data_IF_881733496268
#
_entry.id   IF_881733496268
#
_cell.length_a   1.000
_cell.length_b   1.000
_cell.length_c   1.000
_cell.angle_alpha   90.00
_cell.angle_beta   90.00
_cell.angle_gamma   90.00
#
_symmetry.space_group_name_H-M   'P 1'
#
loop_
_entity.id
_entity.type
_entity.pdbx_description
1 polymer ?
#
# COMPACT_ATOMS: atom_id res chain seq x y z
N UNK A 1 73.91 44.72 -57.80
CA UNK A 1 73.34 43.20 -58.00
C UNK A 1 72.57 42.84 -57.63
N UNK A 2 71.38 43.25 -57.18
CA UNK A 2 69.83 41.87 -57.16
C UNK A 2 70.12 40.37 -56.63
N UNK A 3 69.30 40.01 -55.88
CA UNK A 3 67.74 40.23 -56.09
C UNK A 3 67.66 38.89 -54.51
N UNK A 4 66.45 39.28 -53.72
CA UNK A 4 65.10 39.18 -53.76
C UNK A 4 65.16 37.45 -52.92
N UNK A 5 64.05 37.49 -52.01
CA UNK A 5 63.14 36.27 -51.68
C UNK A 5 62.95 35.68 -50.51
N UNK A 6 62.42 36.20 -49.24
CA UNK A 6 60.73 36.44 -48.93
C UNK A 6 60.51 34.58 -47.81
N UNK A 7 60.17 35.59 -46.82
CA UNK A 7 59.10 35.29 -45.98
C UNK A 7 58.50 33.74 -46.10
N UNK A 8 58.70 33.16 -44.71
CA UNK A 8 57.46 32.04 -44.39
C UNK A 8 57.57 32.00 -42.90
N UNK A 9 56.98 32.74 -42.16
CA UNK A 9 56.13 31.36 -40.39
C UNK A 9 57.39 31.10 -39.77
N UNK A 10 57.52 32.22 -38.54
CA UNK A 10 56.89 32.66 -37.63
C UNK A 10 55.83 31.81 -37.04
N UNK A 11 56.24 31.44 -35.85
CA UNK A 11 55.63 30.51 -34.42
C UNK A 11 55.63 29.20 -34.17
N UNK A 12 56.87 29.15 -33.74
CA UNK A 12 57.03 27.66 -33.42
C UNK A 12 58.54 28.35 -32.34
N UNK A 13 58.44 29.18 -31.45
CA UNK A 13 58.53 29.18 -30.17
C UNK A 13 57.71 30.18 -28.74
N UNK A 14 58.17 29.44 -27.72
CA UNK A 14 57.13 29.85 -26.71
C UNK A 14 56.21 28.79 -26.32
N UNK A 15 56.51 27.67 -26.35
CA UNK A 15 55.55 26.36 -25.93
C UNK A 15 56.80 25.32 -24.77
N UNK A 16 56.86 26.10 -23.68
CA UNK A 16 58.51 25.11 -22.57
C UNK A 16 58.53 26.19 -21.64
N UNK A 17 57.28 27.12 -21.65
CA UNK A 17 57.46 27.60 -19.81
C UNK A 17 56.61 28.36 -19.04
N UNK A 18 55.72 27.55 -18.94
CA UNK A 18 54.67 28.10 -18.30
C UNK A 18 53.96 26.57 -17.64
N UNK A 19 54.46 25.69 -16.83
CA UNK A 19 53.69 24.07 -16.23
C UNK A 19 54.49 24.78 -14.76
N UNK A 20 54.32 25.14 -14.29
CA UNK A 20 55.05 25.56 -12.98
C UNK A 20 54.52 26.73 -11.90
N UNK A 21 53.44 26.56 -11.50
CA UNK A 21 52.60 27.29 -10.60
C UNK A 21 50.90 27.25 -10.76
N UNK A 22 50.36 25.61 -10.48
CA UNK A 22 49.31 25.89 -10.48
C UNK A 22 48.58 24.33 -9.54
N UNK A 23 49.40 24.12 -8.55
CA UNK A 23 48.95 22.77 -7.82
C UNK A 23 48.90 23.36 -6.20
N UNK A 24 48.10 23.85 -5.59
CA UNK A 24 48.22 23.87 -4.64
C UNK A 24 46.75 24.88 -4.03
N UNK A 25 45.72 24.36 -4.59
CA UNK A 25 44.35 24.57 -3.47
C UNK A 25 43.63 23.68 -3.57
N UNK A 26 43.80 22.92 -3.30
CA UNK A 26 42.83 21.71 -2.80
C UNK A 26 42.10 22.38 -1.81
N UNK A 27 40.36 22.86 -2.19
CA UNK A 27 39.98 23.32 -0.69
C UNK A 27 39.64 22.35 0.07
N UNK A 28 40.38 22.30 1.16
CA UNK A 28 40.07 21.21 1.90
C UNK A 28 38.38 21.03 2.57
N UNK A 29 37.41 20.23 1.47
CA UNK A 29 36.53 20.22 1.78
C UNK A 29 35.48 19.96 2.92
N UNK A 30 35.65 20.67 4.20
CA UNK A 30 35.10 20.37 5.41
C UNK A 30 34.08 19.31 5.10
N UNK A 31 34.50 18.32 6.24
CA UNK A 31 33.48 17.13 6.35
C UNK A 31 32.49 17.58 6.36
N UNK A 32 31.04 17.43 5.44
CA UNK A 32 29.76 17.68 5.94
C UNK A 32 29.76 17.18 7.21
N UNK A 33 29.13 18.52 8.19
CA UNK A 33 28.52 18.27 9.21
C UNK A 33 27.83 17.15 9.33
N UNK A 34 28.28 16.27 10.11
CA UNK A 34 26.82 15.35 9.84
C UNK A 34 25.83 15.30 10.95
N UNK A 35 24.52 15.08 10.07
CA UNK A 35 23.14 16.13 10.89
C UNK A 35 23.20 15.38 12.23
N UNK A 36 23.66 16.38 13.17
CA UNK A 36 22.64 15.68 14.36
C UNK A 36 21.66 14.89 14.95
N UNK A 37 21.69 13.63 15.43
CA UNK A 37 20.68 12.23 15.24
C UNK A 37 19.85 12.97 15.84
N UNK A 38 18.53 13.20 14.60
CA UNK A 38 17.48 13.38 15.27
C UNK A 38 16.42 11.87 15.58
N UNK A 39 15.86 11.80 16.71
CA UNK A 39 14.71 10.94 17.71
C UNK A 39 13.62 10.98 16.68
N UNK A 40 13.35 9.07 16.44
CA UNK A 40 12.43 9.05 15.47
C UNK A 40 10.83 8.94 16.08
N UNK A 41 10.02 9.61 15.84
CA UNK A 41 8.42 9.72 16.88
C UNK A 41 7.73 9.67 15.73
N UNK A 42 6.68 9.02 15.89
CA UNK A 42 5.43 8.19 15.10
C UNK A 42 4.21 8.92 15.79
N UNK A 43 2.92 9.46 15.26
CA UNK A 43 1.76 9.47 15.36
C UNK A 43 0.64 8.96 14.71
N UNK A 44 -0.07 8.27 15.24
CA UNK A 44 -1.77 7.78 15.41
C UNK A 44 -2.59 8.92 15.18
N UNK A 45 -2.30 9.26 13.30
CA UNK A 45 -3.35 10.73 12.42
C UNK A 45 -4.53 10.21 12.99
N UNK A 46 -4.96 9.71 13.46
CA UNK A 46 -6.55 9.72 13.80
C UNK A 46 -7.63 9.59 14.93
N UNK A 47 -8.63 9.33 15.25
CA UNK A 47 -9.02 8.57 16.33
C UNK A 47 -10.87 7.98 15.93
N UNK A 48 -11.39 7.58 16.46
CA UNK A 48 -12.40 6.58 16.37
C UNK A 48 -13.92 7.41 15.58
N UNK A 49 -14.14 8.61 16.31
CA UNK A 49 -14.94 9.44 16.65
C UNK A 49 -14.95 10.47 15.55
N UNK A 50 -14.40 10.68 14.56
CA UNK A 50 -13.63 12.21 13.60
C UNK A 50 -15.25 12.15 12.76
N UNK A 51 -15.77 12.85 12.57
CA UNK A 51 -16.73 13.87 11.75
C UNK A 51 -16.70 13.02 10.38
N UNK A 52 -18.02 12.58 10.08
CA UNK A 52 -17.87 11.88 8.48
C UNK A 52 -17.85 13.17 7.44
N UNK A 53 -17.04 14.09 7.45
CA UNK A 53 -17.08 15.22 6.72
C UNK A 53 -15.95 15.31 5.32
N UNK A 54 -14.95 13.87 5.29
CA UNK A 54 -14.17 14.31 4.72
C UNK A 54 -13.12 15.10 4.46
N UNK A 55 -12.68 15.58 5.35
CA UNK A 55 -11.87 16.65 5.64
C UNK A 55 -10.31 16.18 6.15
N UNK A 56 -10.29 14.98 6.40
CA UNK A 56 -8.86 14.40 7.16
C UNK A 56 -7.85 14.59 6.48
N UNK A 57 -7.60 14.27 5.44
CA UNK A 57 -6.58 14.02 4.41
C UNK A 57 -6.23 15.57 3.86
N UNK A 58 -7.27 17.01 4.17
CA UNK A 58 -6.77 18.36 4.16
C UNK A 58 -6.18 18.49 5.25
N UNK A 59 -6.45 17.89 6.49
CA UNK A 59 -6.01 18.31 8.05
C UNK A 59 -4.77 17.95 7.95
N UNK A 60 -4.48 16.52 7.57
CA UNK A 60 -3.10 16.15 7.20
C UNK A 60 -2.03 16.98 6.51
N UNK A 61 -2.63 17.60 5.17
CA UNK A 61 -1.80 18.90 4.58
C UNK A 61 -1.69 19.94 5.36
N UNK A 62 -2.67 20.32 5.78
CA UNK A 62 -2.15 21.89 6.66
C UNK A 62 -1.62 21.71 7.60
N UNK A 63 -1.60 20.24 8.65
CA UNK A 63 -0.64 20.32 9.68
C UNK A 63 0.71 19.78 9.69
N UNK A 64 1.30 19.18 8.73
CA UNK A 64 2.23 18.44 8.27
C UNK A 64 3.46 19.19 9.24
N UNK A 65 3.53 20.65 8.33
CA UNK A 65 4.68 21.36 8.94
C UNK A 65 4.70 21.82 9.71
N UNK A 66 3.64 21.87 11.18
CA UNK A 66 3.32 22.07 12.45
C UNK A 66 3.92 20.81 13.13
N UNK A 67 3.25 19.67 12.62
CA UNK A 67 4.16 18.35 13.49
C UNK A 67 5.52 18.19 13.27
N UNK A 68 5.93 18.25 11.92
CA UNK A 68 7.39 18.27 11.93
C UNK A 68 7.98 18.85 12.48
N UNK A 69 7.19 20.25 12.99
CA UNK A 69 8.67 21.40 13.65
C UNK A 69 8.44 20.99 15.52
N UNK A 70 7.61 19.83 15.84
CA UNK A 70 7.66 19.49 16.93
C UNK A 70 8.01 18.24 17.36
N UNK A 71 8.95 17.51 15.91
CA UNK A 71 9.63 16.12 16.02
C UNK A 71 8.77 14.98 15.74
N UNK A 72 7.91 15.06 15.21
CA UNK A 72 7.21 14.05 14.19
C UNK A 72 7.64 13.68 13.21
N UNK A 73 8.19 12.54 13.17
CA UNK A 73 8.82 12.01 11.85
C UNK A 73 8.02 11.19 11.16
N UNK A 74 6.87 10.43 11.48
CA UNK A 74 6.23 9.23 10.89
C UNK A 74 4.79 9.84 11.38
N UNK A 75 3.56 9.59 10.07
CA UNK A 75 2.32 9.32 10.49
C UNK A 75 2.03 7.99 9.72
N UNK A 76 1.06 7.53 11.20
CA UNK A 76 0.18 6.14 10.66
C UNK A 76 -1.27 6.94 10.57
N UNK A 77 -1.66 6.55 9.27
CA UNK A 77 -2.77 7.49 8.76
C UNK A 77 -3.47 5.92 8.81
N UNK A 78 -5.31 6.10 9.06
CA UNK A 78 -6.21 5.08 9.19
C UNK A 78 -6.23 4.49 7.41
N UNK A 79 -7.51 3.14 7.55
CA UNK A 79 -7.26 2.62 6.37
C UNK A 79 -7.87 4.10 5.15
N UNK A 80 -7.39 3.80 3.89
CA UNK A 80 -7.05 4.96 2.89
C UNK A 80 -8.42 4.26 2.01
N UNK A 81 -8.83 2.71 1.71
CA UNK A 81 -9.71 2.50 0.76
C UNK A 81 -11.21 2.31 1.23
N UNK A 82 -12.26 2.12 0.53
CA UNK A 82 -13.42 2.03 0.66
C UNK A 82 -14.03 0.96 1.63
N UNK A 83 -14.94 1.14 2.66
CA UNK A 83 -15.82 0.63 3.53
C UNK A 83 -16.74 -0.08 3.50
N UNK A 84 -17.46 -0.48 4.13
CA UNK A 84 -18.97 -1.22 4.19
C UNK A 84 -19.92 0.66 3.99
N UNK A 85 -19.49 1.61 4.08
CA UNK A 85 -20.34 2.54 4.37
C UNK A 85 -19.07 3.83 4.02
N UNK A 86 -20.00 5.08 3.87
CA UNK A 86 -19.03 6.36 3.24
C UNK A 86 -18.75 6.45 5.04
N UNK A 87 -19.18 6.28 6.23
CA UNK A 87 -18.75 6.53 7.52
C UNK A 87 -17.97 5.52 8.49
N UNK A 88 -17.78 4.55 7.50
CA UNK A 88 -16.81 3.16 7.82
C UNK A 88 -15.10 3.97 8.42
N UNK A 89 -14.64 3.13 9.70
CA UNK A 89 -13.57 3.95 10.21
C UNK A 89 -12.59 2.85 9.34
N UNK A 90 -13.00 2.40 8.45
CA UNK A 90 -12.14 1.86 7.33
C UNK A 90 -11.69 0.41 7.75
N UNK A 91 -11.87 -0.05 9.02
CA UNK A 91 -11.43 -1.43 9.20
C UNK A 91 -12.55 -2.32 8.92
N UNK A 92 -14.12 -2.19 8.46
CA UNK A 92 -15.03 -2.76 7.42
C UNK A 92 -14.72 -2.42 6.20
N UNK A 93 -13.61 -3.30 6.19
CA UNK A 93 -13.35 -3.57 4.47
C UNK A 93 -13.61 -3.63 3.13
N UNK A 94 -13.86 -3.40 2.72
CA UNK A 94 -14.96 -3.62 0.94
C UNK A 94 -13.67 -3.52 -0.32
N UNK A 95 -13.63 -2.99 -0.74
CA UNK A 95 -12.34 -2.32 -1.90
C UNK A 95 -11.06 -1.93 -1.51
N UNK A 96 -9.83 -2.85 -1.25
CA UNK A 96 -8.61 -1.84 -1.26
C UNK A 96 -8.14 -1.41 -2.02
N UNK A 97 -8.47 -1.33 -3.58
CA UNK A 97 -7.98 -0.75 -4.85
C UNK A 97 -8.80 0.88 -4.55
N UNK A 98 -10.08 0.93 -4.07
CA UNK A 98 -10.95 2.30 -4.07
C UNK A 98 -10.44 3.18 -3.23
N UNK A 99 -9.76 3.78 -3.24
CA UNK A 99 -8.98 4.73 -2.66
C UNK A 99 -9.90 6.07 -2.28
N UNK A 100 -11.05 5.82 -2.33
CA UNK A 100 -12.04 6.84 -2.39
C UNK A 100 -12.21 7.49 -4.02
N UNK A 101 -12.09 6.64 -5.06
CA UNK A 101 -12.00 6.84 -6.41
C UNK A 101 -13.29 7.09 -7.17
N UNK A 102 -14.01 5.61 -6.91
CA UNK A 102 -15.41 5.30 -7.38
C UNK A 102 -16.27 5.35 -6.54
N UNK A 103 -17.60 5.60 -7.34
CA UNK A 103 -18.77 5.40 -6.75
C UNK A 103 -19.24 3.84 -6.15
N UNK A 104 -19.02 3.99 -5.11
CA UNK A 104 -19.05 2.31 -4.45
C UNK A 104 -19.76 2.73 -2.82
N UNK A 105 -20.58 1.67 -2.63
CA UNK A 105 -21.23 1.90 -1.38
C UNK A 105 -22.12 3.46 -1.08
N UNK A 106 -22.34 3.59 -1.92
CA UNK A 106 -23.20 5.28 -2.23
C UNK A 106 -22.11 5.97 -1.87
N UNK A 107 -21.08 6.52 -2.20
CA UNK A 107 -20.14 7.35 -2.10
C UNK A 107 -19.08 7.17 -2.75
N UNK A 108 -18.36 8.07 -3.36
CA UNK A 108 -17.09 8.52 -3.72
C UNK A 108 -15.77 8.43 -3.31
N UNK A 109 -15.95 9.11 -2.12
CA UNK A 109 -14.95 9.18 -1.52
C UNK A 109 -14.79 8.67 0.63
N UNK A 110 -14.36 8.26 1.01
CA UNK A 110 -13.84 7.49 1.88
C UNK A 110 -14.38 8.59 3.21
N UNK A 111 -14.20 7.86 4.25
CA UNK A 111 -15.02 9.08 5.60
C UNK A 111 -13.91 10.17 5.29
N UNK A 112 -12.71 9.91 5.02
CA UNK A 112 -11.84 10.84 5.43
C UNK A 112 -11.60 11.97 4.08
N UNK A 113 -11.39 11.44 2.93
CA UNK A 113 -11.64 12.18 1.79
C UNK A 113 -11.73 11.28 0.38
N UNK A 114 -11.13 11.94 -0.63
CA UNK A 114 -10.75 11.49 -1.88
C UNK A 114 -9.16 10.77 -2.08
N UNK A 115 -8.99 9.83 -3.28
CA UNK A 115 -7.67 9.01 -3.31
C UNK A 115 -7.15 10.53 -3.48
N UNK A 116 -7.53 11.85 -4.73
CA UNK A 116 -6.40 12.98 -4.73
C UNK A 116 -5.94 13.09 -3.54
N UNK A 117 -7.07 13.93 -2.51
CA UNK A 117 -6.79 14.39 -1.45
C UNK A 117 -5.50 13.80 -0.60
N UNK A 118 -5.77 12.68 -0.46
CA UNK A 118 -4.77 11.27 0.21
C UNK A 118 -3.29 11.36 -0.68
N UNK A 119 -3.37 11.61 -1.94
CA UNK A 119 -2.42 11.68 -2.40
C UNK A 119 -1.66 12.86 -2.04
N UNK A 120 -2.03 14.16 -1.74
CA UNK A 120 -1.50 15.53 -1.39
C UNK A 120 -1.39 15.61 -0.08
N UNK A 121 -1.88 14.74 0.94
CA UNK A 121 -1.90 14.95 2.25
C UNK A 121 -0.19 13.88 2.25
N UNK A 122 -0.33 12.96 1.45
CA UNK A 122 1.41 12.13 1.76
C UNK A 122 2.35 12.66 0.92
N UNK A 123 2.21 13.63 0.41
CA UNK A 123 2.99 14.94 -0.58
C UNK A 123 3.31 16.07 0.48
N UNK A 124 2.18 16.20 1.07
CA UNK A 124 2.30 17.63 1.42
C UNK A 124 3.31 16.82 3.24
N UNK A 125 3.35 15.42 3.76
CA UNK A 125 3.75 15.29 4.95
C UNK A 125 4.86 14.56 4.42
N UNK A 126 5.56 14.03 3.03
CA UNK A 126 6.82 14.14 2.76
C UNK A 126 7.80 15.27 2.39
N UNK A 127 7.01 16.24 2.02
CA UNK A 127 7.61 18.07 2.08
C UNK A 127 8.34 18.55 3.17
N UNK A 128 7.17 18.32 4.17
CA UNK A 128 7.89 18.31 5.95
C UNK A 128 9.21 17.49 5.87
N UNK A 129 9.30 16.67 5.56
CA UNK A 129 9.87 15.21 5.69
C UNK A 129 9.96 14.46 7.01
N UNK A 130 8.29 13.69 6.96
CA UNK A 130 7.54 12.91 6.97
C UNK A 130 7.72 11.84 7.03
N UNK A 131 7.52 10.21 7.41
CA UNK A 131 7.12 9.64 6.44
C UNK A 131 5.43 9.27 6.72
N UNK A 132 4.95 8.18 6.22
CA UNK A 132 3.77 7.68 6.11
C UNK A 132 3.62 6.51 5.71
N UNK A 133 2.95 5.61 6.88
CA UNK A 133 2.34 4.15 7.18
C UNK A 133 1.01 4.07 7.00
N UNK A 134 0.62 3.42 6.26
CA UNK A 134 -0.62 3.13 5.43
C UNK A 134 -1.24 1.68 6.37
N UNK A 135 -2.27 1.61 6.52
CA UNK A 135 -3.05 0.74 7.70
C UNK A 135 -3.19 -0.44 6.52
N UNK A 136 -3.52 -1.53 6.88
CA UNK A 136 -3.13 -2.50 6.19
C UNK A 136 -4.36 -3.58 6.88
N UNK A 137 -5.61 -4.10 6.14
CA UNK A 137 -6.58 -4.77 7.06
C UNK A 137 -6.55 -5.88 6.15
N UNK A 138 -6.32 -7.15 6.23
CA UNK A 138 -6.14 -8.13 5.56
C UNK A 138 -6.82 -8.98 5.98
N UNK A 139 -7.11 -9.36 7.72
CA UNK A 139 -7.57 -10.52 8.09
C UNK A 139 -9.19 -10.53 7.50
N UNK A 140 -9.93 -9.91 7.45
CA UNK A 140 -11.45 -10.02 6.82
C UNK A 140 -12.04 -9.09 5.66
N UNK A 141 -13.46 -9.43 5.05
CA UNK A 141 -13.70 -8.12 4.16
C UNK A 141 -15.15 -8.07 4.19
N UNK A 142 -15.73 -7.03 4.44
CA UNK A 142 -16.83 -6.80 4.93
C UNK A 142 -17.80 -6.11 3.48
N UNK A 143 -19.16 -5.89 3.68
CA UNK A 143 -20.15 -5.72 2.90
C UNK A 143 -19.94 -6.30 1.43
N UNK A 144 -20.18 -7.72 1.41
CA UNK A 144 -20.06 -8.04 -0.03
C UNK A 144 -21.50 -7.76 -1.35
N UNK A 145 -21.18 -7.78 -2.51
CA UNK A 145 -22.30 -7.72 -3.47
C UNK A 145 -23.46 -8.29 -3.36
N UNK A 146 -22.97 -9.57 -3.24
CA UNK A 146 -24.34 -10.73 -2.74
C UNK A 146 -24.04 -11.73 -2.10
N UNK A 147 -24.76 -12.37 -2.04
CA UNK A 147 -24.81 -13.60 -1.20
C UNK A 147 -23.99 -15.20 -2.07
N UNK A 148 -23.81 -16.04 -1.33
CA UNK A 148 -23.61 -17.04 -2.43
C UNK A 148 -24.22 -18.30 -1.35
N UNK A 149 -24.78 -19.53 -2.15
CA UNK A 149 -24.72 -20.61 -1.50
C UNK A 149 -23.62 -21.61 -1.02
N UNK A 150 -23.51 -21.32 -0.13
CA UNK A 150 -22.25 -22.62 0.34
C UNK A 150 -23.01 -23.46 1.75
N UNK A 151 -21.84 -24.49 1.82
CA UNK A 151 -21.94 -25.75 2.72
C UNK A 151 -21.67 -25.96 3.46
N UNK A 152 -21.81 -25.38 4.83
CA UNK A 152 -20.91 -25.10 5.67
C UNK A 152 -21.17 -25.91 7.12
N UNK A 153 -20.49 -25.53 7.79
CA UNK A 153 -20.77 -26.13 9.72
C UNK A 153 -20.26 -25.32 10.50
N UNK A 154 -21.64 -24.97 11.65
CA UNK A 154 -21.30 -24.87 13.13
C UNK A 154 -19.95 -24.73 14.07
N UNK A 155 -19.28 -23.74 14.22
CA UNK A 155 -18.42 -24.07 15.22
C UNK A 155 -18.52 -23.42 16.65
N UNK A 156 -17.82 -24.24 17.63
CA UNK A 156 -18.34 -23.49 18.57
C UNK A 156 -17.51 -22.14 19.21
N UNK A 157 -18.00 -21.27 19.28
CA UNK A 157 -17.58 -20.10 19.95
C UNK A 157 -16.52 -19.87 20.77
N UNK A 158 -16.34 -20.29 21.78
CA UNK A 158 -15.29 -20.63 22.88
C UNK A 158 -13.80 -22.06 21.80
N UNK A 159 -14.39 -22.38 20.90
CA UNK A 159 -13.42 -23.73 20.25
C UNK A 159 -13.53 -23.76 18.90
N UNK A 160 -12.87 -23.01 18.13
CA UNK A 160 -13.56 -23.04 16.75
C UNK A 160 -13.15 -24.13 16.02
N UNK A 161 -11.69 -25.03 16.31
CA UNK A 161 -11.95 -26.43 15.86
C UNK A 161 -12.62 -27.47 15.82
N UNK A 162 -14.00 -27.24 16.63
CA UNK A 162 -14.91 -28.18 17.38
C UNK A 162 -16.04 -27.68 16.50
N UNK A 163 -16.51 -28.44 15.38
CA UNK A 163 -17.74 -28.57 15.27
C UNK A 163 -18.76 -29.06 15.72
N UNK A 164 -19.84 -28.45 16.01
CA UNK A 164 -20.96 -28.70 16.53
C UNK A 164 -22.75 -29.04 16.06
N UNK A 165 -21.94 -28.35 14.63
CA UNK A 165 -23.42 -29.52 13.71
C UNK A 165 -23.10 -30.04 12.34
N UNK A 166 -23.86 -30.80 12.01
CA UNK A 166 -23.36 -31.39 10.22
C UNK A 166 -23.80 -30.03 9.68
N UNK A 167 -23.19 -30.54 8.09
CA UNK A 167 -23.14 -29.80 7.16
C UNK A 167 -24.06 -29.56 6.32
N UNK A 168 -24.63 -28.17 6.18
CA UNK A 168 -26.18 -27.57 5.52
C UNK A 168 -25.77 -26.47 4.69
N UNK A 169 -26.35 -26.00 4.24
CA UNK A 169 -26.77 -24.99 2.90
C UNK A 169 -26.73 -23.82 4.39
N UNK A 170 -25.73 -22.29 3.70
CA UNK A 170 -26.20 -21.02 3.94
C UNK A 170 -26.24 -20.22 2.93
N UNK A 171 -26.52 -18.97 3.09
CA UNK A 171 -26.43 -18.28 2.05
C UNK A 171 -25.31 -16.99 2.63
N UNK A 172 -24.23 -17.01 2.37
CA UNK A 172 -22.92 -16.08 2.40
C UNK A 172 -22.84 -14.94 2.22
N UNK A 173 -22.17 -13.97 2.18
CA UNK A 173 -21.87 -12.40 2.05
C UNK A 173 -20.84 -12.79 1.58
N UNK A 174 -20.53 -13.11 0.26
CA UNK A 174 -18.98 -13.42 0.00
C UNK A 174 -18.68 -13.11 -1.34
N UNK A 175 -19.88 -12.77 -2.46
CA UNK A 175 -19.33 -11.97 -3.50
C UNK A 175 -19.06 -10.51 -3.71
N UNK A 176 -18.38 -10.84 -4.01
CA UNK A 176 -17.93 -9.13 -4.31
C UNK A 176 -17.24 -9.32 -5.52
N UNK A 177 -17.98 -8.25 -6.39
CA UNK A 177 -17.44 -7.65 -8.08
C UNK A 177 -17.25 -6.56 -8.24
N UNK A 178 -17.61 -5.65 -7.42
CA UNK A 178 -16.85 -3.82 -7.15
C UNK A 178 -17.63 -3.28 -8.43
N UNK A 179 -18.82 -3.07 -8.71
CA UNK A 179 -19.25 -2.54 -9.85
C UNK A 179 -18.83 -1.24 -10.46
N UNK A 180 -18.85 -0.05 -8.89
CA UNK A 180 -18.59 0.91 -9.78
C UNK A 180 -16.81 1.11 -9.69
N UNK A 181 -16.17 0.17 -9.68
CA UNK A 181 -14.98 0.48 -10.06
C UNK A 181 -14.31 -0.82 -11.10
N UNK A 182 -15.19 -1.89 -11.88
CA UNK A 182 -15.40 -2.40 -12.38
C UNK A 182 -13.88 -3.18 -12.36
N UNK A 183 -13.54 -3.21 -13.50
CA UNK A 183 -11.66 -4.08 -13.42
C UNK A 183 -10.64 -3.31 -13.59
N UNK A 184 -11.17 -1.86 -13.39
CA UNK A 184 -9.76 -0.41 -13.43
C UNK A 184 -8.78 -1.31 -12.11
N UNK A 185 -7.77 -1.25 -12.23
CA UNK A 185 -6.38 -2.07 -11.72
C UNK A 185 -6.43 -2.98 -11.19
N UNK A 186 -7.28 -3.96 -10.65
CA UNK A 186 -7.55 -5.32 -10.89
C UNK A 186 -8.73 -6.18 -11.31
N UNK A 187 -9.08 -7.01 -12.44
CA UNK A 187 -10.13 -8.22 -12.33
C UNK A 187 -10.53 -8.97 -11.84
N UNK A 188 -9.67 -9.20 -9.97
CA UNK A 188 -9.99 -9.81 -9.21
C UNK A 188 -11.51 -9.78 -8.75
N UNK A 189 -12.16 -11.11 -8.37
CA UNK A 189 -13.54 -10.87 -7.79
C UNK A 189 -13.32 -12.02 -6.74
N UNK A 190 -14.02 -11.66 -5.60
CA UNK A 190 -13.82 -12.73 -4.24
C UNK A 190 -15.42 -13.18 -4.45
N UNK A 191 -15.15 -14.70 -4.00
CA UNK A 191 -16.17 -15.20 -4.04
C UNK A 191 -16.14 -16.50 -2.59
N UNK A 192 -17.01 -17.26 -1.91
CA UNK A 192 -16.91 -17.85 -1.05
C UNK A 192 -15.39 -18.78 -0.92
N UNK A 193 -14.86 -18.93 -1.93
CA UNK A 193 -13.96 -20.23 -1.65
C UNK A 193 -12.66 -19.43 -1.59
N UNK A 194 -12.33 -18.05 -0.95
CA UNK A 194 -11.43 -17.21 -0.83
C UNK A 194 -11.51 -17.01 0.80
N UNK A 195 -12.44 -17.58 1.43
CA UNK A 195 -12.48 -17.11 2.73
C UNK A 195 -12.71 -18.27 3.60
N UNK A 196 -12.24 -18.41 4.97
CA UNK A 196 -12.30 -19.48 5.80
C UNK A 196 -13.64 -19.47 6.81
N UNK A 197 -14.49 -18.45 6.67
CA UNK A 197 -15.97 -18.72 6.99
C UNK A 197 -16.47 -16.87 7.08
N UNK A 198 -17.76 -17.38 8.03
CA UNK A 198 -18.96 -16.55 8.62
C UNK A 198 -19.49 -16.19 9.39
N UNK A 199 -20.19 -15.50 9.75
CA UNK A 199 -20.87 -15.57 11.13
C UNK A 199 -22.17 -15.19 10.92
N UNK A 200 -22.97 -14.97 9.95
CA UNK A 200 -24.10 -14.62 9.27
C UNK A 200 -24.84 -15.40 8.12
N UNK A 201 -25.37 -16.36 8.41
CA UNK A 201 -26.47 -16.89 7.34
C UNK A 201 -28.05 -15.88 7.05
N UNK A 202 -27.80 -14.97 5.76
CA UNK A 202 -28.95 -14.28 5.26
C UNK A 202 -30.13 -15.22 4.87
N UNK A 203 -30.04 -16.48 4.80
CA UNK A 203 -31.30 -16.87 4.99
C UNK A 203 -32.30 -17.15 6.02
N UNK A 204 -31.62 -17.39 7.08
CA UNK A 204 -32.34 -17.73 8.25
C UNK A 204 -32.05 -16.62 9.21
N UNK A 205 -30.82 -15.88 9.43
CA UNK A 205 -30.75 -14.31 9.72
C UNK A 205 -30.78 -14.65 11.23
N UNK A 206 -29.97 -15.88 11.50
CA UNK A 206 -29.78 -16.14 13.26
C UNK A 206 -28.59 -15.29 13.72
N UNK A 207 -28.63 -14.89 14.91
CA UNK A 207 -27.33 -13.87 15.32
C UNK A 207 -26.26 -15.42 16.34
N UNK A 208 -25.15 -14.48 16.20
CA UNK A 208 -24.23 -15.43 17.26
C UNK A 208 -23.77 -17.01 16.67
N UNK A 209 -23.40 -17.13 15.34
CA UNK A 209 -22.96 -18.44 14.62
C UNK A 209 -21.81 -18.28 14.28
N UNK A 210 -21.31 -19.31 14.01
CA UNK A 210 -19.76 -19.40 13.50
C UNK A 210 -19.75 -20.32 12.33
N UNK A 211 -19.82 -19.92 11.13
CA UNK A 211 -19.92 -20.86 9.63
C UNK A 211 -18.76 -21.20 9.61
N UNK A 212 -18.22 -22.33 9.17
CA UNK A 212 -17.07 -22.79 8.56
C UNK A 212 -17.55 -23.52 6.74
N UNK A 213 -17.18 -22.85 5.91
CA UNK A 213 -17.82 -23.65 4.48
C UNK A 213 -17.15 -24.93 4.51
N UNK A 214 -16.97 -26.28 3.61
CA UNK A 214 -16.98 -27.34 4.01
C UNK A 214 -16.54 -27.34 2.00
N UNK A 215 -15.34 -27.82 1.86
CA UNK A 215 -14.81 -28.32 0.32
C UNK A 215 -15.33 -29.39 0.49
N UNK A 216 -16.55 -30.04 0.32
CA UNK A 216 -16.32 -31.56 -0.43
C UNK A 216 -17.42 -31.13 -1.57
N UNK A 217 -16.47 -31.14 -2.69
CA UNK A 217 -16.69 -31.19 -3.94
C UNK A 217 -15.30 -31.34 -4.90
N UNK A 218 -15.60 -32.90 -5.13
CA UNK A 218 -14.57 -34.01 -6.53
C UNK A 218 -14.43 -33.08 -7.64
N UNK A 219 -15.19 -31.86 -8.05
CA UNK A 219 -15.55 -31.53 -9.21
C UNK A 219 -15.66 -29.99 -9.62
N UNK A 220 -14.81 -29.17 -8.58
CA UNK A 220 -14.70 -28.10 -8.67
C UNK A 220 -13.20 -28.09 -8.83
N UNK A 221 -12.68 -27.61 -10.53
CA UNK A 221 -11.53 -27.21 -10.55
C UNK A 221 -11.42 -25.71 -10.08
N UNK A 222 -11.07 -25.55 -8.50
CA UNK A 222 -10.72 -24.75 -8.35
C UNK A 222 -9.16 -24.07 -8.88
N UNK A 223 -8.84 -22.91 -9.64
CA UNK A 223 -8.06 -22.89 -10.64
C UNK A 223 -6.64 -22.61 -9.40
N UNK A 224 -5.91 -23.31 -9.12
CA UNK A 224 -4.56 -23.74 -8.51
C UNK A 224 -3.80 -22.79 -8.96
N UNK A 225 -3.09 -22.00 -9.20
CA UNK A 225 -1.83 -21.46 -9.51
C UNK A 225 -1.06 -21.70 -8.64
N UNK A 226 -0.37 -22.68 -9.00
CA UNK A 226 1.04 -23.20 -8.35
C UNK A 226 2.62 -22.50 -8.69
N UNK A 227 2.13 -21.24 -7.87
CA UNK A 227 3.49 -20.63 -8.03
C UNK A 227 4.81 -21.43 -7.85
N UNK A 228 5.30 -22.39 -8.80
CA UNK A 228 6.54 -22.90 -8.78
C UNK A 228 7.67 -22.24 -9.06
N UNK A 229 8.11 -21.87 -7.49
CA UNK A 229 9.56 -21.50 -6.73
C UNK A 229 10.37 -22.19 -7.02
N UNK A 230 11.00 -22.23 -8.26
CA UNK A 230 12.29 -23.45 -8.88
C UNK A 230 13.43 -22.97 -7.93
N UNK A 231 13.98 -23.51 -7.00
CA UNK A 231 14.87 -23.37 -6.23
C UNK A 231 16.01 -24.12 -7.33
N UNK A 232 16.95 -23.71 -8.29
CA UNK A 232 17.53 -23.90 -8.35
C UNK A 232 19.10 -24.53 -7.74
N UNK A 233 19.19 -25.56 -7.60
CA UNK A 233 20.53 -26.11 -6.76
C UNK A 233 21.23 -25.68 -7.64
N UNK A 234 23.00 -24.68 -7.92
CA UNK A 234 23.65 -24.77 -8.14
C UNK A 234 24.84 -26.02 -7.22
N UNK A 235 24.94 -27.23 -7.62
CA UNK A 235 25.88 -27.76 -6.45
C UNK A 235 27.60 -27.34 -7.66
N UNK A 236 28.14 -26.46 -6.54
CA UNK A 236 29.71 -25.98 -7.24
C UNK A 236 30.21 -28.02 -7.23
N UNK A 237 31.29 -28.47 -8.18
CA UNK A 237 32.19 -28.90 -7.74
C UNK A 237 33.39 -28.02 -7.85
N UNK A 238 34.16 -28.33 -6.43
CA UNK A 238 35.26 -27.60 -6.69
C UNK A 238 36.03 -28.98 -6.66
N UNK A 239 36.99 -28.77 -7.30
CA UNK A 239 38.07 -30.06 -7.92
C UNK A 239 39.94 -29.38 -6.07
N UNK A 240 39.76 -30.18 -5.46
CA UNK A 240 41.20 -30.64 -5.10
C UNK A 240 41.13 -32.21 -4.41
#
# INVERSE_FOLDING_TARGET
>A
MLTFHRIIRKGWMFLLAFLLTASLFCPTGQPAKAAAPFNGTMMQYFEWYLPDDGTLWTKVANEANNLSSLGITALWLPPAYKGTSRSDVGYGVYDLYDLGEFNQKGTVRTKYGTKAQYLQAIQAAHAAGMQVYADVVFDHKGGADGTEWVDAVEVNPSDRNQEISGTYQIQAWTKFDFPGRGNTYSSFKWRWYHFDGVDWDESRKLNNRIYKPKIEQPHLQIPRHRQSVGLGSRHGKRKL
#
